data_IF_776008430108
#
_entry.id   IF_776008430108
#
_cell.length_a   1.000
_cell.length_b   1.000
_cell.length_c   1.000
_cell.angle_alpha   90.00
_cell.angle_beta   90.00
_cell.angle_gamma   90.00
#
_symmetry.space_group_name_H-M   'P 1'
#
loop_
_entity.id
_entity.type
_entity.pdbx_description
1 polymer ?
#
# COMPACT_ATOMS: atom_id res chain seq x y z
N UNK A 1 0.31 -23.10 -17.87
CA UNK A 1 1.67 -22.74 -18.10
C UNK A 1 1.52 -21.78 -17.61
N UNK A 2 2.69 -21.16 -16.50
CA UNK A 2 2.59 -20.44 -15.12
C UNK A 2 2.40 -19.05 -15.14
N UNK A 3 1.35 -18.29 -14.25
CA UNK A 3 0.83 -16.91 -14.42
C UNK A 3 1.73 -16.63 -13.24
N UNK A 4 2.63 -17.41 -12.77
CA UNK A 4 3.49 -16.96 -11.70
C UNK A 4 4.88 -16.09 -11.70
N UNK A 5 5.09 -16.78 -13.12
CA UNK A 5 6.54 -15.85 -13.74
C UNK A 5 6.68 -14.31 -13.46
N UNK A 6 5.17 -13.49 -13.73
CA UNK A 6 5.66 -11.92 -14.13
C UNK A 6 5.87 -11.24 -12.47
N UNK A 7 4.99 -12.03 -11.19
CA UNK A 7 4.99 -11.55 -10.20
C UNK A 7 6.73 -11.75 -9.18
N UNK A 8 7.29 -12.68 -10.00
CA UNK A 8 8.85 -12.93 -8.92
C UNK A 8 10.10 -11.62 -10.02
N UNK A 9 9.52 -10.86 -11.13
CA UNK A 9 10.59 -10.18 -11.95
C UNK A 9 10.29 -8.77 -11.73
N UNK A 10 9.46 -8.38 -10.71
CA UNK A 10 9.45 -6.84 -10.42
C UNK A 10 9.76 -6.83 -8.90
N UNK A 11 11.16 -5.85 -9.14
CA UNK A 11 11.55 -5.23 -8.02
C UNK A 11 11.38 -4.06 -7.18
N UNK A 12 10.72 -3.96 -6.45
CA UNK A 12 9.96 -2.45 -6.15
C UNK A 12 10.74 -2.72 -4.62
N UNK A 13 10.10 -0.99 -3.95
CA UNK A 13 10.65 -0.61 -2.66
C UNK A 13 9.14 1.25 -2.67
N UNK A 14 9.07 0.65 -1.36
CA UNK A 14 8.21 1.74 -0.70
C UNK A 14 8.61 2.34 0.89
N UNK A 15 8.81 3.53 0.48
CA UNK A 15 9.31 4.32 1.46
C UNK A 15 8.30 5.39 1.74
N UNK A 16 7.83 6.15 3.18
CA UNK A 16 6.92 7.16 3.54
C UNK A 16 7.46 8.20 4.53
N UNK A 17 7.40 9.23 4.89
CA UNK A 17 7.73 9.98 5.57
C UNK A 17 6.68 11.55 5.94
N UNK A 18 6.11 11.94 7.12
CA UNK A 18 5.46 12.61 7.52
C UNK A 18 5.96 14.36 6.68
N UNK A 19 6.86 14.36 6.22
CA UNK A 19 7.47 15.39 6.44
C UNK A 19 7.68 16.01 7.38
N UNK A 20 8.33 17.38 7.58
CA UNK A 20 8.84 18.23 8.27
C UNK A 20 7.91 19.10 9.17
N UNK A 21 6.62 19.35 9.00
CA UNK A 21 5.29 20.24 9.49
C UNK A 21 4.16 19.46 9.62
N UNK A 22 3.99 18.25 9.47
CA UNK A 22 2.51 17.27 10.34
C UNK A 22 4.02 16.76 11.41
N UNK A 23 3.12 16.54 12.33
CA UNK A 23 3.49 15.20 13.68
C UNK A 23 3.25 14.21 13.23
N UNK A 24 2.12 13.45 12.97
CA UNK A 24 1.51 12.03 12.36
C UNK A 24 1.46 12.17 10.83
N UNK A 25 2.44 11.01 10.33
CA UNK A 25 2.40 10.47 8.90
C UNK A 25 1.27 9.95 8.84
N UNK A 26 0.03 10.29 7.97
CA UNK A 26 -1.24 9.91 7.67
C UNK A 26 -1.01 8.62 6.01
N UNK A 27 -0.18 8.93 5.60
CA UNK A 27 0.51 7.87 4.31
C UNK A 27 0.25 6.14 4.77
N UNK A 28 -0.11 5.11 4.10
CA UNK A 28 0.26 4.02 4.15
C UNK A 28 0.36 3.37 2.91
N UNK A 29 1.04 2.61 2.73
CA UNK A 29 2.23 2.05 1.89
C UNK A 29 1.62 0.54 2.23
N UNK A 30 1.62 -0.36 0.58
CA UNK A 30 1.68 -1.86 0.70
C UNK A 30 2.35 -2.04 -0.83
N UNK A 31 3.53 -2.82 -0.18
CA UNK A 31 4.90 -3.54 -1.44
C UNK A 31 4.87 -5.15 -1.52
N UNK A 32 3.69 -5.41 -2.28
CA UNK A 32 3.84 -7.11 -2.89
C UNK A 32 4.05 -7.42 -4.07
N UNK A 33 5.15 -7.31 -4.52
CA UNK A 33 5.32 -7.57 -5.53
C UNK A 33 5.73 -8.94 -6.08
N UNK A 34 5.51 -10.21 -5.23
CA UNK A 34 5.05 -11.78 -5.21
C UNK A 34 3.56 -11.60 -5.48
N UNK A 35 2.62 -10.59 -5.41
CA UNK A 35 0.82 -10.61 -5.71
C UNK A 35 1.23 -9.83 -7.06
N UNK A 36 1.83 -8.81 -7.38
CA UNK A 36 1.69 -7.65 -8.72
C UNK A 36 0.60 -7.18 -7.44
N UNK A 37 0.84 -6.68 -6.21
CA UNK A 37 0.00 -6.03 -5.44
C UNK A 37 0.77 -4.55 -5.24
N UNK A 38 0.29 -3.38 -5.88
CA UNK A 38 1.14 -2.25 -4.62
C UNK A 38 -0.22 -1.50 -4.74
N UNK A 39 0.10 -0.81 -2.66
CA UNK A 39 -0.93 0.30 -2.88
C UNK A 39 -0.34 1.88 -1.96
N UNK A 40 -0.70 2.58 -2.23
CA UNK A 40 -0.53 4.19 -1.47
C UNK A 40 -2.00 5.03 -1.26
N UNK A 41 -2.09 4.83 0.10
CA UNK A 41 -3.09 5.34 0.51
C UNK A 41 -2.74 6.72 1.61
N UNK A 42 -3.22 7.64 1.00
CA UNK A 42 -2.98 8.61 1.74
C UNK A 42 -4.39 9.25 2.47
N UNK A 43 -4.17 9.55 3.76
CA UNK A 43 -5.12 10.05 4.67
C UNK A 43 -5.46 11.22 4.87
N UNK A 44 -6.57 11.64 4.50
CA UNK A 44 -7.34 13.00 4.77
C UNK A 44 -6.78 13.55 5.69
N UNK A 45 -6.10 14.64 5.79
CA UNK A 45 -5.13 15.55 7.35
C UNK A 45 -6.84 16.65 7.41
N UNK A 46 -6.64 17.01 8.71
CA UNK A 46 -7.99 17.39 9.39
C UNK A 46 -9.06 17.11 9.81
N UNK A 47 -9.16 15.31 9.29
CA UNK A 47 -10.49 14.73 10.04
C UNK A 47 -9.80 13.58 10.71
N UNK A 48 -10.72 13.62 11.78
CA UNK A 48 -10.05 12.68 12.64
C UNK A 48 -9.68 11.18 12.22
N UNK A 49 -8.25 11.17 12.70
CA UNK A 49 -7.48 9.22 12.41
C UNK A 49 -7.33 9.09 10.64
N UNK A 50 -7.31 10.22 10.16
CA UNK A 50 -6.51 10.06 8.83
C UNK A 50 -5.35 8.80 8.75
N UNK A 51 -4.35 8.94 9.82
CA UNK A 51 -3.72 7.61 9.59
C UNK A 51 -4.45 6.10 9.79
N UNK A 52 -5.39 6.14 10.43
CA UNK A 52 -6.43 4.81 10.84
C UNK A 52 -7.05 4.55 9.47
N UNK A 53 -7.62 5.39 8.99
CA UNK A 53 -8.15 5.45 7.75
C UNK A 53 -7.21 4.53 6.36
N UNK A 54 -5.50 5.22 5.99
CA UNK A 54 -5.07 4.78 5.51
C UNK A 54 -4.65 3.78 5.49
N UNK A 55 -4.23 3.14 6.72
CA UNK A 55 -3.71 2.62 7.33
C UNK A 55 -4.67 0.42 7.34
N UNK A 56 -5.82 1.08 7.49
CA UNK A 56 -7.28 0.22 7.17
C UNK A 56 -7.61 0.03 6.15
N UNK A 57 -7.47 0.47 5.38
CA UNK A 57 -7.20 0.32 3.48
C UNK A 57 -6.29 -0.51 3.12
N UNK A 58 -4.60 -0.29 3.54
CA UNK A 58 -3.41 -1.26 3.19
C UNK A 58 -3.69 -2.56 4.15
N UNK A 59 -4.09 -2.40 5.20
CA UNK A 59 -4.21 -4.14 5.67
C UNK A 59 -5.44 -4.88 4.73
N UNK A 60 -6.56 -4.23 4.46
CA UNK A 60 -7.13 -5.28 3.46
C UNK A 60 -6.62 -5.70 2.82
N UNK A 61 -5.93 -4.97 1.90
CA UNK A 61 -5.22 -5.83 0.97
C UNK A 61 -3.96 -6.52 1.22
N UNK A 62 -3.42 -6.58 2.43
CA UNK A 62 -2.30 -7.66 2.46
C UNK A 62 -2.58 -9.38 2.48
N UNK A 63 -4.22 -9.31 2.79
CA UNK A 63 -4.58 -10.92 2.17
C UNK A 63 -4.84 -11.34 1.42
N UNK A 64 -5.38 -10.14 0.19
CA UNK A 64 -5.44 -10.44 -1.41
C UNK A 64 -4.35 -11.32 -1.59
N UNK A 65 -4.68 -12.16 -2.41
CA UNK A 65 -3.90 -13.54 -2.60
C UNK A 65 -3.42 -13.23 -4.45
N UNK A 66 -4.63 -12.14 -5.15
CA UNK A 66 -4.32 -11.93 -6.84
C UNK A 66 -5.48 -10.93 -7.16
N UNK A 67 -4.85 -9.88 -7.65
CA UNK A 67 -5.55 -8.55 -8.05
C UNK A 67 -5.86 -9.60 -9.68
N UNK A 68 -7.27 -9.27 -9.90
CA UNK A 68 -7.78 -9.81 -11.05
C UNK A 68 -8.27 -8.89 -11.72
N UNK A 69 -7.07 -8.53 -12.99
CA UNK A 69 -7.12 -7.57 -13.81
C UNK A 69 -9.06 -7.75 -14.66
N UNK A 70 -9.54 -6.77 -14.79
CA UNK A 70 -10.45 -6.67 -15.96
C UNK A 70 -9.86 -6.24 -17.40
#
# INVERSE_FOLDING_TARGET
MSRQRYADEITSAGRTNAGKVRTCNEDAILDRPNAGLWVVADGLGGHAAGDYASRLIVKRWQHCREWRRV
#
